data_IF_521720059184
#
_entry.id   IF_521720059184
#
_cell.length_a   1.000
_cell.length_b   1.000
_cell.length_c   1.000
_cell.angle_alpha   90.00
_cell.angle_beta   90.00
_cell.angle_gamma   90.00
#
_symmetry.space_group_name_H-M   'P 1'
#
loop_
_entity.id
_entity.type
_entity.pdbx_description
1 polymer ?
#
# COMPACT_ATOMS: atom_id res chain seq x y z
N UNK A 1 -20.79 7.87 -46.70
CA UNK A 1 -21.45 7.37 -46.18
C UNK A 1 -21.65 8.38 -44.54
N UNK A 2 -22.61 8.28 -44.58
CA UNK A 2 -23.32 9.87 -43.61
C UNK A 2 -23.03 9.06 -42.06
N UNK A 3 -22.90 10.32 -41.37
CA UNK A 3 -23.10 10.57 -40.05
C UNK A 3 -23.68 9.62 -39.12
N UNK A 4 -23.13 9.56 -37.72
CA UNK A 4 -23.97 9.43 -36.63
C UNK A 4 -22.99 10.13 -35.18
N UNK A 5 -23.54 11.53 -34.85
CA UNK A 5 -22.86 12.27 -33.96
C UNK A 5 -23.95 11.12 -32.62
N UNK A 6 -23.29 10.93 -31.30
CA UNK A 6 -24.11 10.79 -30.11
C UNK A 6 -23.84 11.64 -29.16
N UNK A 7 -24.54 12.47 -29.09
CA UNK A 7 -24.18 13.52 -27.33
C UNK A 7 -25.67 13.64 -26.35
N UNK A 8 -25.64 13.46 -25.64
CA UNK A 8 -26.53 12.97 -24.33
C UNK A 8 -25.86 13.88 -23.23
N UNK A 9 -26.52 15.25 -22.93
CA UNK A 9 -26.19 16.24 -22.04
C UNK A 9 -27.32 15.90 -20.67
N UNK A 10 -26.75 15.49 -19.78
CA UNK A 10 -27.15 16.62 -18.31
C UNK A 10 -28.22 16.01 -17.36
N UNK A 11 -28.25 15.77 -16.48
CA UNK A 11 -28.81 16.61 -15.30
C UNK A 11 -28.69 16.21 -13.69
N UNK A 12 -28.84 17.37 -13.11
CA UNK A 12 -28.37 17.95 -11.92
C UNK A 12 -29.44 17.19 -10.88
N UNK A 13 -28.80 17.36 -9.66
CA UNK A 13 -30.05 17.83 -8.62
C UNK A 13 -29.52 17.39 -7.37
N UNK A 14 -28.64 17.97 -6.36
CA UNK A 14 -30.06 18.65 -5.15
C UNK A 14 -29.23 17.30 -3.55
N UNK A 15 -28.99 17.79 -2.46
CA UNK A 15 -28.72 18.76 -1.83
C UNK A 15 -28.59 18.43 -0.39
N UNK A 16 -27.72 18.94 0.08
CA UNK A 16 -27.39 19.08 2.03
C UNK A 16 -28.30 19.54 2.76
N UNK A 17 -29.33 19.50 3.80
CA UNK A 17 -28.52 19.77 4.86
C UNK A 17 -28.64 19.27 6.38
N UNK A 18 -27.98 19.12 7.20
CA UNK A 18 -27.57 19.46 8.52
C UNK A 18 -28.96 18.92 9.64
N UNK A 19 -28.52 18.43 10.36
CA UNK A 19 -29.16 18.35 12.26
C UNK A 19 -28.28 18.65 13.12
N UNK A 20 -28.82 19.55 14.10
CA UNK A 20 -27.55 19.59 15.31
C UNK A 20 -28.14 19.38 16.69
N UNK A 21 -27.71 19.61 17.66
CA UNK A 21 -27.73 19.30 18.64
C UNK A 21 -28.21 18.48 19.60
N UNK A 22 -28.66 18.26 21.20
CA UNK A 22 -27.40 19.28 21.81
C UNK A 22 -27.21 18.46 22.84
N UNK A 23 -26.07 18.60 23.82
CA UNK A 23 -25.46 18.74 24.94
C UNK A 23 -26.24 18.29 26.26
N UNK A 24 -25.73 16.96 26.89
CA UNK A 24 -26.28 17.08 28.37
C UNK A 24 -24.75 17.16 29.22
N UNK A 25 -24.63 17.94 29.55
CA UNK A 25 -23.65 18.16 30.89
C UNK A 25 -24.13 17.46 32.16
N UNK A 26 -22.38 16.73 32.84
CA UNK A 26 -23.19 16.33 34.09
C UNK A 26 -21.10 15.99 34.58
N UNK A 27 -20.86 16.64 35.13
CA UNK A 27 -19.58 16.48 36.03
C UNK A 27 -20.23 16.64 37.36
N UNK A 28 -19.59 16.22 38.95
CA UNK A 28 -18.78 15.70 38.78
C UNK A 28 -19.12 14.66 40.48
N UNK A 29 -18.10 13.60 40.58
CA UNK A 29 -17.80 13.03 41.86
C UNK A 29 -16.57 12.74 41.54
N UNK A 30 -15.83 13.30 42.86
CA UNK A 30 -14.02 13.26 43.08
C UNK A 30 -14.45 12.13 44.23
N UNK A 31 -13.66 10.90 44.08
CA UNK A 31 -13.16 10.38 44.67
C UNK A 31 -11.75 10.81 45.72
N UNK A 32 -11.42 10.45 46.84
CA UNK A 32 -10.34 10.68 47.64
C UNK A 32 -9.25 10.87 47.15
N UNK A 33 -8.22 11.79 47.80
CA UNK A 33 -6.80 11.86 47.87
C UNK A 33 -6.27 10.84 48.83
N UNK A 34 -5.33 9.60 48.16
CA UNK A 34 -4.92 8.87 49.29
C UNK A 34 -4.27 7.20 48.74
N UNK A 35 -4.44 6.92 47.27
CA UNK A 35 -3.71 5.52 46.84
C UNK A 35 -2.89 6.01 45.52
N UNK A 36 -2.50 7.19 45.05
CA UNK A 36 -2.17 7.28 43.62
C UNK A 36 -0.13 7.44 43.79
N UNK A 37 0.35 6.72 44.79
CA UNK A 37 1.55 6.59 44.92
C UNK A 37 2.53 5.25 44.27
N UNK A 38 1.90 4.32 44.14
CA UNK A 38 1.93 2.48 43.95
C UNK A 38 1.86 2.13 42.82
N UNK A 39 0.81 2.43 42.21
CA UNK A 39 -0.18 1.85 40.38
C UNK A 39 1.04 2.83 39.79
N UNK A 40 1.24 3.79 40.29
CA UNK A 40 1.51 4.69 39.22
C UNK A 40 2.79 4.67 39.05
N UNK A 41 4.09 4.29 39.55
CA UNK A 41 5.14 3.48 39.49
C UNK A 41 5.16 1.76 38.87
N UNK A 42 4.38 1.23 38.81
CA UNK A 42 4.35 0.16 38.07
C UNK A 42 3.59 0.48 36.21
N UNK A 43 3.30 1.59 36.18
CA UNK A 43 2.78 2.52 35.07
C UNK A 43 3.82 2.84 34.39
N UNK A 44 5.25 3.45 34.66
CA UNK A 44 6.18 4.02 33.91
C UNK A 44 7.23 2.49 34.01
N UNK A 45 7.59 1.49 34.40
CA UNK A 45 8.05 0.60 33.60
C UNK A 45 7.85 0.17 33.06
N UNK A 46 6.47 -0.26 32.44
CA UNK A 46 6.29 -0.92 30.85
C UNK A 46 6.24 0.14 29.55
N UNK A 47 5.96 1.49 29.83
CA UNK A 47 6.20 2.13 28.69
C UNK A 47 7.44 2.51 28.19
N UNK A 48 8.56 2.24 28.88
CA UNK A 48 9.88 2.14 28.59
C UNK A 48 10.11 1.05 27.60
N UNK A 49 9.59 -0.24 27.75
CA UNK A 49 9.82 -1.06 26.83
C UNK A 49 9.06 -1.39 25.50
N UNK A 50 8.34 -0.46 25.08
CA UNK A 50 7.88 -0.38 23.99
C UNK A 50 8.29 0.19 22.82
N UNK A 51 9.24 1.43 22.95
CA UNK A 51 10.06 1.89 22.22
C UNK A 51 11.43 1.29 21.70
N UNK A 52 11.69 0.83 22.06
CA UNK A 52 13.01 -0.63 21.84
C UNK A 52 13.19 -1.82 20.69
N UNK A 53 11.86 -1.77 20.12
CA UNK A 53 11.05 -2.68 19.38
C UNK A 53 10.98 -2.29 17.99
N UNK A 54 11.82 -1.46 17.13
CA UNK A 54 11.44 -1.55 15.71
C UNK A 54 12.74 -1.15 14.98
N UNK A 55 13.56 -1.86 15.20
CA UNK A 55 15.13 -1.68 15.13
C UNK A 55 15.78 -3.31 14.93
N UNK A 56 14.77 -4.19 14.49
CA UNK A 56 15.09 -5.79 14.10
C UNK A 56 15.30 -5.23 12.50
N UNK A 57 16.09 -6.23 12.02
CA UNK A 57 16.14 -6.97 10.39
C UNK A 57 16.10 -6.05 9.56
N UNK A 58 16.95 -4.70 9.47
CA UNK A 58 17.84 -4.25 8.65
C UNK A 58 19.19 -4.75 8.50
N UNK A 59 19.82 -5.63 9.22
CA UNK A 59 21.62 -6.08 8.96
C UNK A 59 22.03 -6.89 8.04
N UNK A 60 21.34 -7.68 6.74
CA UNK A 60 21.85 -8.13 6.09
C UNK A 60 21.60 -7.73 4.54
N UNK A 61 20.71 -6.60 4.60
CA UNK A 61 20.52 -6.58 3.33
C UNK A 61 21.60 -5.43 2.39
N UNK A 62 22.07 -6.02 1.24
CA UNK A 62 23.32 -5.08 0.44
C UNK A 62 23.00 -3.52 0.59
N UNK A 63 22.55 -3.74 0.22
CA UNK A 63 20.88 -1.80 -0.24
C UNK A 63 21.62 -1.43 -1.70
N UNK A 64 21.41 -2.70 -2.28
CA UNK A 64 21.91 -2.22 -3.62
C UNK A 64 20.84 -2.12 -4.61
N UNK A 65 19.66 -2.61 -4.32
CA UNK A 65 18.09 -2.35 -4.40
C UNK A 65 16.94 -1.90 -4.07
N UNK A 66 16.24 -1.23 -4.15
CA UNK A 66 15.07 -0.67 -3.18
C UNK A 66 14.50 -1.78 -2.47
N UNK A 67 14.23 -1.75 -1.23
CA UNK A 67 12.79 -2.70 -0.34
C UNK A 67 11.45 -2.15 -1.23
N UNK A 68 10.74 -3.27 -1.20
CA UNK A 68 9.61 -2.56 -1.22
C UNK A 68 8.70 -3.07 0.24
N UNK A 69 8.22 -1.45 -0.08
CA UNK A 69 7.57 -1.05 1.81
C UNK A 69 6.05 -2.03 1.65
N UNK A 70 5.94 -2.15 3.23
CA UNK A 70 4.87 -3.14 3.40
C UNK A 70 3.65 -2.40 3.02
N UNK A 71 2.54 -2.94 2.06
CA UNK A 71 1.90 -2.57 2.00
C UNK A 71 0.44 -1.77 3.03
N UNK A 72 0.49 -0.64 2.06
CA UNK A 72 -0.76 0.06 3.26
C UNK A 72 -1.88 -0.46 3.08
N UNK A 73 -2.67 0.39 4.27
CA UNK A 73 -4.21 0.02 4.50
C UNK A 73 -4.88 1.07 2.82
N UNK A 74 -5.94 0.96 2.28
CA UNK A 74 -6.69 1.44 1.20
C UNK A 74 -5.51 0.90 -0.01
N UNK A 75 -4.75 0.78 -0.14
CA UNK A 75 -3.89 0.27 -1.56
C UNK A 75 -4.29 0.08 -2.49
N UNK A 76 -4.07 0.65 -3.77
CA UNK A 76 -4.30 0.21 -5.16
C UNK A 76 -4.48 -1.49 -5.34
N UNK A 77 -5.05 -2.36 -5.46
CA UNK A 77 -4.83 -3.42 -5.50
C UNK A 77 -4.34 -3.66 -7.10
N UNK A 78 -3.43 -4.34 -7.73
CA UNK A 78 -2.99 -4.48 -8.81
C UNK A 78 -3.96 -5.67 -9.10
N UNK A 79 -4.39 -6.19 -10.80
CA UNK A 79 -4.90 -7.38 -11.12
C UNK A 79 -3.34 -8.17 -11.76
N UNK A 80 -3.06 -9.33 -10.87
CA UNK A 80 -2.26 -10.41 -11.24
C UNK A 80 -2.80 -11.28 -12.65
N UNK A 81 -2.10 -11.24 -13.67
CA UNK A 81 -2.32 -13.00 -14.28
C UNK A 81 -1.18 -13.95 -14.38
N UNK A 82 -0.81 -14.80 -14.76
CA UNK A 82 0.12 -16.10 -15.04
C UNK A 82 0.77 -15.98 -16.48
N UNK A 83 0.65 -14.79 -17.51
CA UNK A 83 1.11 -14.90 -18.52
C UNK A 83 1.71 -13.50 -18.50
N UNK A 84 2.70 -12.76 -19.23
CA UNK A 84 3.28 -11.67 -19.80
C UNK A 84 2.57 -11.32 -21.28
N UNK A 85 2.01 -9.99 -21.03
CA UNK A 85 1.50 -9.63 -21.94
C UNK A 85 2.29 -9.43 -23.32
N UNK A 86 3.68 -9.37 -23.19
CA UNK A 86 4.71 -9.29 -24.28
C UNK A 86 5.89 -10.50 -24.34
N UNK A 87 6.13 -10.73 -25.26
CA UNK A 87 6.86 -12.01 -25.78
C UNK A 87 8.63 -12.10 -25.47
N UNK A 88 8.86 -10.57 -25.17
CA UNK A 88 10.59 -10.73 -24.92
C UNK A 88 10.71 -9.19 -24.04
N UNK A 89 11.12 -9.74 -22.86
CA UNK A 89 10.87 -8.31 -22.11
C UNK A 89 12.37 -8.08 -21.73
N UNK A 90 12.69 -6.90 -21.20
CA UNK A 90 13.84 -6.15 -20.87
C UNK A 90 13.75 -6.07 -19.48
N UNK A 91 14.09 -6.33 -17.69
CA UNK A 91 14.20 -5.85 -16.55
C UNK A 91 14.78 -4.92 -16.81
N UNK A 92 14.19 -3.68 -16.12
CA UNK A 92 15.13 -2.04 -15.81
C UNK A 92 15.02 -1.43 -14.91
N UNK A 93 14.51 -2.15 -13.96
CA UNK A 93 14.07 -1.88 -12.77
C UNK A 93 13.78 -2.79 -11.83
N UNK A 94 14.35 -3.49 -10.78
CA UNK A 94 13.97 -4.43 -9.31
C UNK A 94 14.45 -3.99 -8.16
N UNK A 95 12.97 -5.42 -7.03
CA UNK A 95 13.47 -4.47 -5.97
C UNK A 95 14.50 -5.22 -5.17
N UNK A 96 15.10 -5.47 -3.92
CA UNK A 96 15.82 -6.10 -3.67
C UNK A 96 15.20 -7.85 -3.13
N UNK A 97 15.92 -8.79 -3.09
CA UNK A 97 15.26 -10.20 -2.84
C UNK A 97 15.59 -10.44 -1.32
N UNK A 98 15.40 -9.59 -0.21
CA UNK A 98 15.51 -9.95 0.91
C UNK A 98 13.89 -10.55 1.41
N UNK A 99 13.24 -9.87 0.78
CA UNK A 99 11.33 -10.50 1.22
C UNK A 99 11.27 -11.75 0.26
N UNK A 100 10.35 -12.51 0.52
CA UNK A 100 9.67 -13.47 -0.42
C UNK A 100 9.43 -13.12 -1.42
N UNK A 101 9.31 -11.81 -2.00
CA UNK A 101 8.50 -11.69 -3.41
C UNK A 101 9.47 -10.36 -3.98
N UNK A 102 10.24 -11.02 -4.83
CA UNK A 102 10.77 -9.80 -6.23
C UNK A 102 9.80 -8.99 -6.78
N UNK A 103 9.54 -7.62 -6.70
CA UNK A 103 9.06 -6.99 -7.99
C UNK A 103 9.97 -6.89 -9.33
N UNK A 104 9.73 -6.69 -10.27
CA UNK A 104 10.90 -6.23 -11.56
C UNK A 104 9.55 -5.56 -12.41
N UNK A 105 10.26 -4.42 -12.97
CA UNK A 105 9.57 -3.71 -13.98
C UNK A 105 10.31 -3.99 -15.05
N UNK A 106 9.58 -4.26 -16.12
CA UNK A 106 9.80 -5.12 -17.47
C UNK A 106 9.61 -4.44 -18.59
N UNK A 107 10.36 -4.16 -19.81
CA UNK A 107 10.13 -3.29 -20.87
C UNK A 107 10.23 -4.27 -22.31
N UNK A 108 8.56 -3.80 -22.41
CA UNK A 108 8.39 -4.60 -24.36
C UNK A 108 8.36 -3.61 -25.28
N UNK A 109 9.41 -2.96 -25.62
CA UNK A 109 9.25 -2.12 -26.85
C UNK A 109 8.44 -0.52 -26.94
N UNK A 110 9.00 -0.06 -25.13
CA UNK A 110 8.06 1.46 -25.83
C UNK A 110 6.80 1.40 -24.34
N UNK A 111 6.18 0.14 -24.17
CA UNK A 111 5.67 -0.66 -22.65
C UNK A 111 5.67 -0.97 -21.86
N UNK A 112 5.43 -0.95 -20.99
CA UNK A 112 6.05 -1.39 -19.44
C UNK A 112 5.17 -2.48 -18.62
N UNK A 113 5.75 -3.31 -17.75
CA UNK A 113 4.89 -4.18 -17.46
C UNK A 113 5.12 -4.53 -16.02
N UNK A 114 4.52 -4.72 -14.52
CA UNK A 114 5.25 -5.02 -13.29
C UNK A 114 5.29 -6.75 -13.08
N UNK A 115 6.08 -7.67 -12.94
CA UNK A 115 6.30 -8.64 -12.49
C UNK A 115 6.56 -8.92 -11.16
N UNK A 116 5.92 -10.06 -10.59
CA UNK A 116 6.07 -10.61 -9.25
C UNK A 116 6.53 -11.90 -9.04
N UNK A 117 7.70 -11.82 -8.85
CA UNK A 117 8.22 -13.59 -8.66
C UNK A 117 7.81 -13.50 -7.34
N UNK A 118 7.43 -14.88 -6.62
CA UNK A 118 7.22 -15.45 -4.85
C UNK A 118 8.25 -16.52 -4.94
N UNK A 119 8.63 -16.81 -3.79
CA UNK A 119 9.41 -18.18 -3.21
C UNK A 119 7.66 -19.56 -3.17
N UNK A 120 8.40 -20.51 -4.59
CA UNK A 120 7.09 -21.26 -4.41
C UNK A 120 6.26 -21.68 -3.00
N UNK A 121 4.82 -20.91 -3.38
CA UNK A 121 3.91 -22.00 -2.38
C UNK A 121 2.67 -22.16 -2.67
N UNK A 122 1.98 -23.23 -1.84
CA UNK A 122 0.57 -23.69 -2.64
C UNK A 122 -0.54 -22.90 -3.13
N UNK A 123 -1.17 -22.76 -3.69
CA UNK A 123 -2.24 -21.87 -4.50
C UNK A 123 -1.57 -20.62 -4.52
N UNK A 124 -0.48 -20.04 -4.83
CA UNK A 124 0.42 -18.59 -4.97
C UNK A 124 1.50 -19.24 -6.17
N UNK A 125 0.86 -18.65 -7.53
CA UNK A 125 2.36 -18.34 -8.81
C UNK A 125 3.02 -18.24 -8.56
N UNK A 126 4.48 -18.81 -8.74
CA UNK A 126 5.73 -18.02 -8.54
C UNK A 126 6.28 -17.14 -9.72
N UNK A 127 5.35 -16.85 -10.63
CA UNK A 127 5.69 -15.88 -11.35
C UNK A 127 4.02 -15.26 -11.72
N UNK A 128 4.06 -13.89 -11.55
CA UNK A 128 2.54 -13.12 -11.68
C UNK A 128 3.32 -12.39 -12.57
N UNK A 129 2.05 -11.43 -13.45
CA UNK A 129 2.62 -10.23 -14.27
C UNK A 129 0.88 -9.01 -13.91
N UNK A 130 1.19 -7.66 -14.17
CA UNK A 130 -0.14 -6.92 -14.20
C UNK A 130 -0.65 -7.65 -15.19
N UNK A 131 -1.72 -7.42 -15.43
CA UNK A 131 -2.86 -7.08 -16.46
C UNK A 131 -3.16 -6.05 -17.21
N UNK A 132 -2.62 -4.86 -16.63
CA UNK A 132 -2.24 -3.71 -17.26
C UNK A 132 -0.53 -3.73 -17.65
N UNK A 133 -0.53 -2.99 -19.02
CA UNK A 133 0.25 -2.36 -19.57
C UNK A 133 0.18 -0.75 -19.94
N UNK A 134 1.58 0.10 -19.19
CA UNK A 134 2.04 0.89 -19.24
C UNK A 134 2.82 1.75 -20.03
N UNK A 135 2.44 3.03 -20.57
CA UNK A 135 3.84 3.84 -21.34
C UNK A 135 4.71 3.92 -20.13
N UNK A 136 5.84 4.91 -20.61
CA UNK A 136 6.74 5.05 -19.26
C UNK A 136 6.63 5.55 -18.44
N UNK A 137 6.09 6.73 -18.55
CA UNK A 137 5.65 7.54 -17.30
C UNK A 137 4.74 7.08 -16.16
N UNK A 138 3.90 6.50 -16.88
CA UNK A 138 2.60 5.57 -15.60
C UNK A 138 3.54 4.68 -14.94
N UNK A 139 4.27 3.82 -15.70
CA UNK A 139 4.71 2.62 -15.15
C UNK A 139 5.81 2.73 -13.84
N UNK A 140 6.45 4.07 -14.83
CA UNK A 140 7.43 4.62 -13.25
C UNK A 140 6.46 5.10 -11.98
N UNK A 141 5.35 6.15 -12.28
CA UNK A 141 4.41 5.85 -11.12
C UNK A 141 4.01 4.42 -10.49
N UNK A 142 3.38 3.48 -11.10
CA UNK A 142 3.49 2.74 -10.63
C UNK A 142 4.13 1.82 -9.81
N UNK A 143 5.57 2.01 -10.27
CA UNK A 143 6.51 1.37 -9.67
C UNK A 143 6.90 1.93 -8.70
N UNK A 144 6.55 3.45 -8.32
CA UNK A 144 6.96 4.07 -6.82
C UNK A 144 6.02 4.20 -6.07
N UNK A 145 4.72 3.74 -6.92
CA UNK A 145 3.31 3.48 -5.50
C UNK A 145 4.08 2.34 -5.11
N UNK A 146 4.42 0.98 -6.00
CA UNK A 146 4.53 -0.07 -5.08
C UNK A 146 5.60 -0.45 -4.17
N UNK A 147 7.03 0.43 -4.32
CA UNK A 147 7.79 0.71 -3.60
C UNK A 147 7.39 1.53 -2.28
N UNK A 148 6.68 2.29 -2.54
CA UNK A 148 5.92 2.92 -0.94
C UNK A 148 4.42 2.51 -0.18
N UNK A 149 4.30 0.78 -0.85
CA UNK A 149 3.27 0.30 -0.51
C UNK A 149 1.93 0.78 -0.45
N UNK A 150 1.61 1.46 -1.62
CA UNK A 150 0.38 2.51 -2.00
C UNK A 150 -0.41 1.73 -3.17
N UNK A 151 0.32 0.33 -3.56
CA UNK A 151 0.14 -0.47 -4.64
C UNK A 151 0.48 -1.93 -4.26
N UNK A 152 -0.34 -3.13 -4.48
CA UNK A 152 0.43 -4.24 -4.39
C UNK A 152 -0.53 -5.75 -5.40
#
# INVERSE_FOLDING_TARGET
MTHASFSVASARATSSPTASSPAANAQPTRPARGALSAAAERMLGILAEAEDKAEAEDEDCPGVSPHPAVPLPGRTAFRWIEESLGQRGRVIEHTCGCVMTVYELISYGGTYQICRCTLPRPGVPAVSWTAERWGRREAYEWWRRLLTGQAR
#
